data_IF_878894311638
#
_entry.id   IF_878894311638
#
_cell.length_a   1.000
_cell.length_b   1.000
_cell.length_c   1.000
_cell.angle_alpha   90.00
_cell.angle_beta   90.00
_cell.angle_gamma   90.00
#
_symmetry.space_group_name_H-M   'P 1'
#
loop_
_entity.id
_entity.type
_entity.pdbx_description
1 polymer ?
#
# COMPACT_ATOMS: atom_id res chain seq x y z
N UNK A 1 10.67 1.09 -10.10
CA UNK A 1 10.20 1.98 -10.74
C UNK A 1 8.35 1.79 -10.94
N UNK A 2 7.31 3.33 -10.31
CA UNK A 2 6.14 2.39 -10.35
C UNK A 2 5.24 2.39 -11.53
N UNK A 3 4.61 0.92 -11.23
CA UNK A 3 3.33 0.48 -12.71
C UNK A 3 2.23 0.88 -12.67
N UNK A 4 1.57 1.28 -11.55
CA UNK A 4 0.52 1.76 -11.17
C UNK A 4 -0.28 2.74 -10.65
N UNK A 5 -1.40 3.52 -10.13
CA UNK A 5 -1.80 4.48 -9.38
C UNK A 5 -2.26 3.75 -8.08
N UNK A 6 -2.34 4.43 -6.65
CA UNK A 6 -3.11 3.75 -5.92
C UNK A 6 -4.80 3.27 -6.37
N UNK A 7 -5.30 4.47 -6.85
CA UNK A 7 -6.34 4.21 -7.26
C UNK A 7 -6.88 3.68 -8.55
N UNK A 8 -6.17 2.95 -9.37
CA UNK A 8 -5.96 2.31 -10.49
C UNK A 8 -6.27 0.56 -10.14
N UNK A 9 -5.99 0.33 -8.87
CA UNK A 9 -6.61 -0.86 -8.70
C UNK A 9 -7.67 -1.72 -9.04
N UNK A 10 -8.22 -2.78 -9.31
CA UNK A 10 -9.68 -3.35 -10.17
C UNK A 10 -9.14 -4.56 -9.69
N UNK A 11 -10.15 -5.74 -9.56
CA UNK A 11 -10.68 -7.12 -9.42
C UNK A 11 -10.08 -8.03 -10.76
N UNK A 12 -9.77 -7.14 -12.00
CA UNK A 12 -8.93 -7.49 -12.99
C UNK A 12 -7.20 -7.33 -12.74
N UNK A 13 -7.07 -7.12 -11.38
CA UNK A 13 -5.78 -6.98 -11.34
C UNK A 13 -4.96 -7.66 -10.31
N UNK A 14 -6.21 -8.63 -9.30
CA UNK A 14 -5.54 -9.76 -9.03
C UNK A 14 -4.87 -10.75 -9.28
N UNK A 15 -3.59 -11.34 -8.52
CA UNK A 15 -2.89 -11.74 -8.69
C UNK A 15 -1.20 -11.18 -9.50
N UNK A 16 -1.71 -9.95 -9.94
CA UNK A 16 -0.54 -8.80 -10.40
C UNK A 16 0.39 -8.53 -9.70
N UNK A 17 1.59 -8.71 -9.44
CA UNK A 17 2.62 -7.98 -9.14
C UNK A 17 2.83 -6.70 -9.00
N UNK A 18 2.39 -5.46 -8.76
CA UNK A 18 2.49 -4.08 -8.96
C UNK A 18 3.49 -3.28 -8.01
N UNK A 19 3.92 -2.22 -8.61
CA UNK A 19 4.48 -0.98 -7.64
C UNK A 19 3.41 -0.20 -8.01
N UNK A 20 3.65 0.57 -6.19
CA UNK A 20 2.63 1.55 -5.75
C UNK A 20 3.85 2.74 -5.46
N UNK A 21 3.63 4.04 -5.43
CA UNK A 21 4.21 4.71 -5.24
C UNK A 21 3.66 6.44 -4.99
N UNK A 22 3.31 6.59 -3.21
CA UNK A 22 2.69 7.58 -2.28
C UNK A 22 3.17 7.76 -1.01
N UNK A 23 2.24 8.28 -0.40
CA UNK A 23 2.04 8.83 0.90
C UNK A 23 1.36 8.04 2.06
N UNK A 24 1.73 7.76 3.34
CA UNK A 24 1.23 6.92 3.79
C UNK A 24 0.35 7.68 4.29
N UNK A 25 -1.00 7.88 4.71
CA UNK A 25 -2.45 8.33 4.55
C UNK A 25 -2.65 7.64 6.39
N UNK A 26 -2.73 6.66 6.45
CA UNK A 26 -2.83 5.93 8.10
C UNK A 26 -2.15 4.72 7.96
N UNK A 27 -1.64 4.57 9.58
CA UNK A 27 -1.24 3.18 9.67
C UNK A 27 -1.72 2.41 10.65
N UNK A 28 -2.04 1.39 10.81
CA UNK A 28 -2.91 0.62 11.66
C UNK A 28 -1.97 -0.61 11.57
N UNK A 29 -2.07 -1.29 13.33
CA UNK A 29 -1.51 -2.38 13.72
C UNK A 29 -2.54 -3.61 14.00
N UNK A 30 -2.45 -4.50 13.85
CA UNK A 30 -3.45 -5.68 14.64
C UNK A 30 -1.87 -6.94 15.02
N UNK A 31 -2.08 -6.67 16.29
CA UNK A 31 -0.82 -7.52 16.91
C UNK A 31 0.61 -7.34 16.28
N UNK A 32 1.37 -7.75 16.83
CA UNK A 32 2.85 -8.12 16.65
C UNK A 32 2.95 -8.60 14.97
N UNK A 33 2.55 -8.75 14.09
CA UNK A 33 2.83 -9.68 12.72
C UNK A 33 1.81 -9.15 11.55
N UNK A 34 1.26 -8.22 12.03
CA UNK A 34 0.40 -7.49 10.83
C UNK A 34 0.50 -6.00 10.94
N UNK A 35 0.36 -5.29 9.76
CA UNK A 35 0.35 -4.17 9.34
C UNK A 35 -0.43 -3.64 8.45
N UNK A 36 -1.60 -2.59 8.41
CA UNK A 36 -2.08 -2.08 7.33
C UNK A 36 -1.77 -0.83 7.08
N UNK A 37 -1.47 -0.54 5.82
CA UNK A 37 -0.76 0.64 5.62
C UNK A 37 -2.09 0.96 4.08
N UNK A 38 -2.62 2.50 4.67
CA UNK A 38 -3.22 3.03 3.62
C UNK A 38 -2.08 3.92 2.57
N UNK A 39 -2.00 3.41 1.74
CA UNK A 39 -1.31 4.61 0.44
C UNK A 39 -2.15 4.90 -0.46
N UNK A 40 -1.83 6.48 -0.33
CA UNK A 40 -2.31 6.94 -1.47
C UNK A 40 -1.20 8.12 -2.16
N UNK A 41 -1.69 8.37 -3.04
CA UNK A 41 -1.11 9.36 -4.18
C UNK A 41 -2.58 10.21 -4.84
N UNK A 42 -2.54 10.93 -5.87
CA UNK A 42 -3.92 11.82 -6.35
C UNK A 42 -4.68 10.77 -6.58
N UNK A 43 -4.44 9.96 -6.99
CA UNK A 43 -6.04 8.85 -8.08
C UNK A 43 -6.82 8.43 -6.96
N UNK A 44 -6.08 8.39 -5.87
CA UNK A 44 -7.00 7.58 -4.64
C UNK A 44 -5.95 6.83 -3.56
N UNK A 45 -6.59 6.06 -2.29
CA UNK A 45 -5.92 5.13 -1.75
C UNK A 45 -5.85 3.72 -1.69
N UNK A 46 -5.15 2.93 -1.53
CA UNK A 46 -4.63 1.48 -1.82
C UNK A 46 -4.22 1.38 -0.47
N UNK A 47 -4.92 -0.20 0.40
CA UNK A 47 -4.42 -0.82 1.27
C UNK A 47 -3.28 -1.64 1.51
N UNK A 48 -1.91 -1.19 1.80
CA UNK A 48 -0.94 -2.40 1.26
C UNK A 48 -1.26 -2.94 2.97
N UNK A 49 -1.15 -4.18 2.98
CA UNK A 49 -1.34 -5.79 4.16
C UNK A 49 0.38 -5.79 4.53
N UNK A 50 0.79 -5.79 5.35
CA UNK A 50 2.23 -6.43 5.35
C UNK A 50 2.42 -7.28 6.76
N UNK A 51 3.14 -8.35 6.46
CA UNK A 51 3.17 -9.53 7.25
C UNK A 51 4.22 -8.78 8.34
N UNK A 52 4.30 -7.96 8.93
CA UNK A 52 5.05 -7.46 10.26
C UNK A 52 4.68 -6.16 10.70
N UNK A 53 5.33 -5.94 11.86
CA UNK A 53 5.21 -4.47 12.63
C UNK A 53 6.12 -3.70 10.80
N UNK A 54 5.18 -2.27 10.85
CA UNK A 54 6.35 -1.39 9.93
C UNK A 54 6.82 -0.20 11.06
N UNK A 55 7.29 0.82 10.96
CA UNK A 55 7.78 1.80 11.92
C UNK A 55 7.41 2.87 10.32
N UNK A 56 6.32 3.52 10.11
CA UNK A 56 5.62 4.48 9.12
C UNK A 56 4.86 5.39 9.68
N UNK A 57 4.79 6.64 9.66
CA UNK A 57 4.23 7.60 9.91
C UNK A 57 3.84 7.92 8.64
N UNK A 58 2.43 9.07 8.95
CA UNK A 58 1.79 9.81 8.30
C UNK A 58 2.63 10.69 7.21
N UNK A 59 2.24 10.55 6.25
CA UNK A 59 3.32 11.55 4.91
C UNK A 59 4.50 10.86 4.54
N UNK A 60 5.00 9.99 4.78
CA UNK A 60 5.67 9.53 4.61
C UNK A 60 5.95 8.83 3.11
N UNK A 61 6.37 9.37 2.32
CA UNK A 61 6.71 9.09 1.12
C UNK A 61 7.34 7.50 0.85
N UNK A 62 6.76 6.53 0.37
CA UNK A 62 7.01 5.05 0.05
C UNK A 62 6.76 4.66 -1.13
N UNK A 63 7.26 3.48 -1.46
CA UNK A 63 7.71 2.79 -2.61
C UNK A 63 7.09 1.28 -2.15
N UNK A 64 6.10 0.87 -2.83
CA UNK A 64 5.41 -0.56 -2.48
C UNK A 64 5.01 -1.63 -3.49
N UNK A 65 6.29 -2.48 -3.36
CA UNK A 65 5.89 -3.47 -4.27
C UNK A 65 5.16 -4.71 -3.42
N UNK A 66 4.31 -5.22 -4.05
CA UNK A 66 2.95 -6.60 -4.09
C UNK A 66 2.13 -7.20 -4.55
N UNK A 67 1.63 -7.90 -4.51
CA UNK A 67 0.35 -8.55 -5.10
C UNK A 67 -1.03 -8.55 -4.37
N UNK A 68 -1.48 -7.80 -5.86
CA UNK A 68 -2.86 -7.57 -5.54
C UNK A 68 -3.75 -8.97 -5.27
N UNK A 69 -4.34 -9.00 -4.26
CA UNK A 69 -5.07 -9.97 -3.57
C UNK A 69 -6.85 -9.65 -3.80
#
# INVERSE_FOLDING_TARGET
MRTHQCGELRAEHVGQTVTLTGWVSTRREHGEKLAFVDLRDHSGVTQCVVDNTVDVRAEYVLQVTGVVA
#
